data_IF_438990672805
#
_entry.id   IF_438990672805
#
_cell.length_a   1.000
_cell.length_b   1.000
_cell.length_c   1.000
_cell.angle_alpha   90.00
_cell.angle_beta   90.00
_cell.angle_gamma   90.00
#
_symmetry.space_group_name_H-M   'P 1'
#
loop_
_entity.id
_entity.type
_entity.pdbx_description
1 polymer ?
#
# COMPACT_ATOMS: atom_id res chain seq x y z
N UNK A 1 2.36 68.22 14.88
CA UNK A 1 4.12 68.92 15.41
C UNK A 1 4.88 69.98 14.38
N UNK A 2 4.19 70.55 13.42
CA UNK A 2 4.09 71.51 12.72
C UNK A 2 4.64 73.00 12.86
N UNK A 3 3.31 73.13 14.31
CA UNK A 3 3.29 74.55 14.74
C UNK A 3 3.90 74.91 15.90
N UNK A 4 4.57 73.63 16.69
CA UNK A 4 5.06 73.47 18.48
C UNK A 4 6.56 73.34 17.78
N UNK A 5 7.22 74.73 18.04
CA UNK A 5 8.61 74.16 17.73
C UNK A 5 9.52 74.14 19.52
N UNK A 6 10.01 73.31 19.71
CA UNK A 6 11.08 73.42 20.66
C UNK A 6 12.50 73.73 20.78
N UNK A 7 12.49 74.68 21.87
CA UNK A 7 13.92 75.47 21.42
C UNK A 7 15.08 75.29 22.29
N UNK A 8 14.72 74.53 23.45
CA UNK A 8 15.72 73.38 24.49
C UNK A 8 16.16 72.40 23.78
N UNK A 9 17.56 71.95 24.21
CA UNK A 9 17.78 70.51 23.19
C UNK A 9 17.27 69.39 24.28
N UNK A 10 16.52 69.27 25.15
CA UNK A 10 15.56 68.36 25.90
C UNK A 10 14.61 68.13 24.69
N UNK A 11 14.05 69.44 24.39
CA UNK A 11 12.70 69.25 23.73
C UNK A 11 13.02 68.98 21.86
N UNK A 12 14.32 69.34 21.97
CA UNK A 12 14.88 68.78 20.78
C UNK A 12 15.20 67.34 20.40
N UNK A 13 15.28 66.93 21.50
CA UNK A 13 15.85 65.42 21.93
C UNK A 13 14.16 64.72 21.60
N UNK A 14 13.42 64.99 22.73
CA UNK A 14 11.75 64.84 22.61
C UNK A 14 11.20 64.28 21.25
N UNK A 15 11.46 65.88 20.50
CA UNK A 15 10.66 65.94 19.23
C UNK A 15 11.30 64.77 18.39
N UNK A 16 12.52 64.46 18.25
CA UNK A 16 13.14 63.36 17.50
C UNK A 16 12.33 62.17 17.63
N UNK A 17 12.72 61.58 19.04
CA UNK A 17 11.83 60.37 19.74
C UNK A 17 10.54 60.38 19.12
N UNK A 18 9.50 61.54 19.10
CA UNK A 18 8.27 61.20 18.90
C UNK A 18 8.26 61.14 17.58
N UNK A 19 9.09 61.54 16.66
CA UNK A 19 9.40 61.65 15.01
C UNK A 19 9.48 60.05 14.64
N UNK A 20 10.80 59.57 15.30
CA UNK A 20 10.99 58.43 15.36
C UNK A 20 9.90 57.59 15.26
N UNK A 21 9.65 57.28 16.34
CA UNK A 21 8.33 56.41 17.37
C UNK A 21 7.05 56.27 16.24
N UNK A 22 6.86 57.70 15.69
CA UNK A 22 5.65 58.03 14.51
C UNK A 22 5.90 57.48 13.20
N UNK A 23 7.52 57.59 12.75
CA UNK A 23 7.62 56.59 11.36
C UNK A 23 8.02 55.26 12.09
N UNK A 24 8.05 54.84 12.95
CA UNK A 24 8.35 53.54 13.18
C UNK A 24 6.81 52.63 13.23
N UNK A 25 6.14 53.51 14.00
CA UNK A 25 4.54 52.82 14.25
C UNK A 25 4.02 52.97 12.59
N UNK A 26 4.06 54.18 12.13
CA UNK A 26 3.47 54.14 10.78
C UNK A 26 3.91 53.10 9.50
N UNK A 27 5.35 52.85 9.44
CA UNK A 27 6.23 52.49 8.27
C UNK A 27 6.44 51.15 8.63
N UNK A 28 6.12 51.00 9.72
CA UNK A 28 6.79 49.18 10.14
C UNK A 28 5.41 48.51 11.07
N UNK A 29 5.01 49.05 12.52
CA UNK A 29 3.86 48.64 12.94
C UNK A 29 2.85 48.70 12.28
N UNK A 30 2.13 49.73 11.56
CA UNK A 30 0.61 49.29 10.96
C UNK A 30 0.71 48.74 9.43
N UNK A 31 1.41 48.73 9.04
CA UNK A 31 1.76 48.18 7.85
C UNK A 31 1.67 46.23 8.39
N UNK A 32 2.62 45.97 9.04
CA UNK A 32 2.38 44.37 9.81
C UNK A 32 1.25 44.43 10.24
N UNK A 33 0.76 45.12 11.31
CA UNK A 33 -0.69 44.88 12.23
C UNK A 33 -1.46 44.83 10.96
N UNK A 34 -1.95 45.71 9.99
CA UNK A 34 -3.00 45.34 8.88
C UNK A 34 -2.19 44.18 8.41
N UNK A 35 -1.66 43.60 8.01
CA UNK A 35 -1.41 42.21 7.49
C UNK A 35 -1.94 41.51 8.58
N UNK A 36 -1.20 41.03 9.38
CA UNK A 36 -2.00 40.27 10.04
C UNK A 36 -3.39 40.02 10.71
N UNK A 37 -3.49 41.35 11.03
CA UNK A 37 -5.40 41.16 11.63
C UNK A 37 -6.33 41.54 10.33
N UNK A 38 -6.16 41.95 9.11
CA UNK A 38 -6.76 42.31 8.33
C UNK A 38 -6.86 41.28 6.80
N UNK A 39 -5.37 41.67 6.74
CA UNK A 39 -5.51 40.91 5.07
C UNK A 39 -5.20 39.58 5.39
N UNK A 40 -4.00 38.93 6.38
CA UNK A 40 -4.45 37.22 6.39
C UNK A 40 -5.38 36.58 6.81
N UNK A 41 -6.53 37.31 7.73
CA UNK A 41 -7.52 36.60 8.10
C UNK A 41 -8.63 36.67 6.55
N UNK A 42 -8.41 37.77 5.70
CA UNK A 42 -9.37 38.13 5.10
C UNK A 42 -9.31 36.97 3.78
N UNK A 43 -7.74 37.09 3.32
CA UNK A 43 -7.17 35.91 2.39
C UNK A 43 -7.71 34.80 2.69
N UNK A 44 -7.38 34.20 3.62
CA UNK A 44 -7.96 32.86 4.42
C UNK A 44 -9.39 32.40 4.19
N UNK A 45 -10.07 33.46 5.00
CA UNK A 45 -11.59 33.08 4.23
C UNK A 45 -12.14 33.33 2.98
N UNK A 46 -11.29 34.04 2.09
CA UNK A 46 -11.68 33.88 0.44
C UNK A 46 -11.00 32.79 0.02
N UNK A 47 -10.07 32.23 0.81
CA UNK A 47 -9.31 31.11 0.55
C UNK A 47 -10.26 29.41 0.72
N UNK A 48 -10.84 30.04 1.95
CA UNK A 48 -11.93 29.15 2.37
C UNK A 48 -12.81 28.89 1.77
N UNK A 49 -13.65 29.99 0.86
CA UNK A 49 -14.43 30.09 0.18
C UNK A 49 -14.51 29.67 -1.23
N UNK A 50 -13.24 29.32 -1.30
CA UNK A 50 -13.23 28.62 -2.70
C UNK A 50 -12.98 26.87 -2.37
N UNK A 51 -13.21 26.33 -1.55
CA UNK A 51 -12.94 24.87 -1.34
C UNK A 51 -14.02 24.30 -1.18
N UNK A 52 -14.30 23.53 -2.17
CA UNK A 52 -15.65 22.89 -2.28
C UNK A 52 -16.02 22.06 -0.71
N UNK A 53 -17.14 22.15 -0.57
CA UNK A 53 -17.63 21.74 0.61
C UNK A 53 -19.07 21.11 -0.02
N UNK A 54 -19.65 20.44 -1.07
CA UNK A 54 -20.78 19.82 -1.51
C UNK A 54 -20.21 19.46 -3.11
N UNK A 55 -20.48 18.20 -3.49
CA UNK A 55 -20.17 17.90 -5.05
C UNK A 55 -21.82 18.07 -5.62
N UNK A 56 -21.31 18.25 -7.06
CA UNK A 56 -22.54 18.76 -7.98
C UNK A 56 -24.19 17.62 -7.39
N UNK A 57 -24.84 18.26 -8.10
CA UNK A 57 -26.32 17.66 -7.93
C UNK A 57 -26.23 16.27 -8.85
N UNK A 58 -25.60 16.15 -10.00
CA UNK A 58 -25.47 14.54 -10.69
C UNK A 58 -24.68 14.21 -10.44
N UNK A 59 -23.48 14.22 -9.09
CA UNK A 59 -22.32 13.35 -9.22
C UNK A 59 -23.11 11.72 -8.40
N UNK A 60 -22.90 10.81 -9.18
CA UNK A 60 -23.20 9.26 -9.08
C UNK A 60 -22.11 8.52 -9.39
N UNK A 61 -21.77 7.25 -8.80
CA UNK A 61 -21.33 6.58 -9.13
C UNK A 61 -20.01 6.61 -8.84
N UNK A 62 -19.96 7.71 -7.97
CA UNK A 62 -18.22 7.98 -7.46
C UNK A 62 -17.57 7.27 -6.22
N UNK A 63 -16.04 7.18 -6.09
CA UNK A 63 -15.83 6.76 -5.06
C UNK A 63 -15.16 7.63 -3.80
N UNK A 64 -15.89 7.56 -2.43
CA UNK A 64 -15.37 8.41 -1.31
C UNK A 64 -14.69 8.05 -0.68
N UNK A 65 -13.30 9.03 -0.79
CA UNK A 65 -11.96 8.67 -0.16
C UNK A 65 -12.08 9.82 1.38
N UNK A 66 -11.38 9.04 2.46
CA UNK A 66 -11.01 10.05 3.48
C UNK A 66 -10.15 10.56 4.18
N UNK A 67 -8.80 9.94 3.15
CA UNK A 67 -7.49 10.29 3.91
C UNK A 67 -6.90 10.34 2.50
N UNK A 68 -5.50 11.36 2.38
CA UNK A 68 -4.94 11.21 1.41
C UNK A 68 -3.55 10.75 2.36
N UNK A 69 -3.28 9.13 1.45
CA UNK A 69 -1.89 8.96 2.05
C UNK A 69 -1.34 7.82 1.13
N UNK A 70 -0.19 7.42 1.08
CA UNK A 70 0.23 6.95 -0.03
C UNK A 70 -0.58 5.35 -0.78
N UNK A 71 -1.74 4.71 -0.18
CA UNK A 71 -2.52 4.04 -0.40
C UNK A 71 -3.17 5.29 -1.29
N UNK A 72 -3.99 5.55 -1.10
CA UNK A 72 -5.23 6.81 -1.41
C UNK A 72 -4.49 7.21 -2.60
N UNK A 73 -3.57 7.48 -3.05
CA UNK A 73 -2.83 8.20 -3.65
C UNK A 73 -2.34 7.09 -5.15
N UNK A 74 -2.04 5.92 -4.97
CA UNK A 74 -2.12 4.54 -6.07
C UNK A 74 -3.70 4.44 -6.09
N UNK A 75 -4.72 4.16 -5.47
CA UNK A 75 -5.73 4.08 -5.59
C UNK A 75 -6.57 5.16 -6.35
N UNK A 76 -6.47 6.34 -5.99
CA UNK A 76 -6.93 8.06 -7.03
C UNK A 76 -6.28 7.44 -8.55
N UNK A 77 -5.44 7.00 -8.95
CA UNK A 77 -4.37 7.01 -10.32
C UNK A 77 -5.67 5.63 -11.09
N UNK A 78 -5.47 4.46 -10.00
CA UNK A 78 -6.29 3.63 -10.44
C UNK A 78 -7.47 3.71 -10.73
N UNK A 79 -8.41 4.29 -10.14
CA UNK A 79 -9.61 5.01 -10.37
C UNK A 79 -9.90 5.89 -11.63
N UNK A 80 -9.08 6.61 -12.03
CA UNK A 80 -8.99 7.58 -13.14
C UNK A 80 -8.46 6.82 -14.12
N UNK A 81 -7.40 5.76 -13.86
CA UNK A 81 -7.19 4.61 -15.11
C UNK A 81 -8.16 3.46 -15.62
N UNK A 82 -9.42 3.80 -14.78
CA UNK A 82 -10.76 2.96 -14.76
C UNK A 82 -12.08 3.96 -15.02
N UNK A 83 -11.70 5.10 -15.31
CA UNK A 83 -12.61 6.09 -15.55
C UNK A 83 -13.64 6.13 -14.05
N UNK A 84 -13.13 6.14 -13.07
CA UNK A 84 -14.23 6.14 -11.68
C UNK A 84 -14.08 7.74 -11.59
N UNK A 85 -15.46 8.53 -11.14
CA UNK A 85 -14.75 9.62 -10.52
C UNK A 85 -14.26 9.22 -8.65
N UNK A 86 -14.30 10.03 -8.21
CA UNK A 86 -13.86 10.46 -6.91
C UNK A 86 -13.97 11.34 -6.49
N UNK A 87 -14.22 11.29 -4.86
CA UNK A 87 -14.19 12.89 -4.16
C UNK A 87 -12.62 12.44 -2.71
N UNK A 88 -12.19 13.41 -2.49
CA UNK A 88 -11.26 13.07 -1.46
C UNK A 88 -11.89 14.08 -0.38
N UNK A 89 -12.31 13.22 0.95
CA UNK A 89 -13.06 14.19 2.02
C UNK A 89 -11.96 14.40 3.22
N UNK A 90 -11.30 16.01 2.92
CA UNK A 90 -11.02 16.13 4.44
C UNK A 90 -11.30 17.18 4.91
N UNK A 91 -10.95 17.06 6.56
CA UNK A 91 -12.15 17.93 7.28
C UNK A 91 -11.00 19.53 7.32
N UNK A 92 -9.67 19.69 7.29
CA UNK A 92 -8.70 20.86 7.16
C UNK A 92 -8.95 21.99 5.53
N UNK A 93 -9.37 22.90 5.59
CA UNK A 93 -9.18 23.70 4.57
C UNK A 93 -8.24 24.15 3.56
N UNK A 94 -7.01 23.89 4.30
CA UNK A 94 -5.68 24.57 3.94
C UNK A 94 -4.98 23.05 3.33
N UNK A 95 -5.60 21.89 3.86
CA UNK A 95 -4.83 20.42 3.07
C UNK A 95 -5.85 20.67 1.88
N UNK A 96 -7.30 20.95 2.05
CA UNK A 96 -7.95 20.71 0.79
C UNK A 96 -7.48 21.81 -0.26
N UNK A 97 -7.28 22.82 -0.01
CA UNK A 97 -6.69 23.85 -1.07
C UNK A 97 -5.43 23.41 -1.36
N UNK A 98 -4.74 23.00 -0.47
CA UNK A 98 -3.03 21.91 -1.09
C UNK A 98 -3.02 21.22 -2.15
N UNK A 99 -4.71 20.37 -1.25
CA UNK A 99 -4.47 19.09 -2.63
C UNK A 99 -5.35 19.49 -3.76
N UNK A 100 -6.03 20.38 -3.64
CA UNK A 100 -6.74 20.79 -4.88
C UNK A 100 -5.76 21.82 -5.90
N UNK A 101 -4.61 22.26 -5.85
CA UNK A 101 -4.04 22.81 -6.45
C UNK A 101 -3.24 21.50 -6.92
N UNK A 102 -2.80 20.35 -6.77
CA UNK A 102 -2.27 19.47 -7.29
C UNK A 102 -3.21 18.38 -8.14
N UNK A 103 -4.38 19.45 -8.40
CA UNK A 103 -5.44 18.84 -9.53
C UNK A 103 -6.42 17.56 -9.10
N UNK A 104 -6.50 17.57 -7.41
CA UNK A 104 -6.97 16.00 -6.93
C UNK A 104 -8.51 16.64 -6.51
N UNK A 105 -9.51 15.83 -6.81
CA UNK A 105 -10.88 15.92 -6.52
C UNK A 105 -11.27 16.22 -5.48
N UNK A 106 -11.09 17.14 -4.44
CA UNK A 106 -11.32 17.13 -2.77
C UNK A 106 -12.01 17.97 -2.30
N UNK A 107 -13.05 17.95 -1.44
CA UNK A 107 -13.93 18.54 -0.60
C UNK A 107 -13.87 18.68 0.93
N UNK A 108 -14.37 19.81 1.59
CA UNK A 108 -14.09 19.93 2.82
C UNK A 108 -15.34 19.26 3.47
N UNK A 109 -15.04 18.60 4.68
CA UNK A 109 -16.07 17.79 5.56
C UNK A 109 -15.62 16.95 6.66
N UNK A 110 -16.11 17.27 7.46
CA UNK A 110 -15.89 16.45 9.09
C UNK A 110 -16.06 14.97 9.30
N UNK A 111 -15.52 13.92 9.17
CA UNK A 111 -15.83 12.68 9.06
C UNK A 111 -16.95 12.11 9.50
N UNK A 112 -16.80 12.46 10.68
CA UNK A 112 -18.16 12.11 12.10
C UNK A 112 -19.16 13.19 11.65
N UNK A 113 -19.38 14.08 10.58
CA UNK A 113 -20.59 15.01 10.23
C UNK A 113 -21.37 14.53 9.33
N UNK A 114 -22.41 13.86 10.11
CA UNK A 114 -23.61 13.13 8.78
C UNK A 114 -23.87 14.33 7.59
N UNK A 115 -23.66 15.77 7.62
CA UNK A 115 -24.55 16.67 6.49
C UNK A 115 -23.00 16.49 5.77
N UNK A 116 -21.88 16.24 6.05
CA UNK A 116 -21.05 16.64 5.59
C UNK A 116 -20.92 15.15 4.37
N UNK A 117 -21.46 13.99 4.72
CA UNK A 117 -21.44 12.98 4.04
C UNK A 117 -22.49 13.02 3.12
N UNK A 118 -23.92 13.59 3.24
CA UNK A 118 -25.08 13.93 2.67
C UNK A 118 -24.26 14.75 1.81
N UNK A 119 -23.77 16.12 1.93
CA UNK A 119 -23.30 16.91 1.20
C UNK A 119 -22.24 16.27 -0.22
N UNK A 120 -21.40 15.19 0.08
CA UNK A 120 -20.81 14.46 -0.51
C UNK A 120 -21.42 13.30 -1.46
N UNK A 121 -22.95 13.00 -1.36
CA UNK A 121 -23.91 12.52 -1.57
C UNK A 121 -23.24 11.21 -1.95
N UNK A 122 -23.44 10.38 -0.28
CA UNK A 122 -23.09 9.21 -0.05
C UNK A 122 -23.87 8.02 -1.10
N UNK A 123 -25.39 8.53 -0.48
CA UNK A 123 -26.14 7.51 -1.25
C UNK A 123 -26.63 7.33 -2.74
N UNK A 124 -25.33 7.61 -3.52
CA UNK A 124 -25.09 7.72 -4.81
C UNK A 124 -23.65 7.29 -5.41
N UNK A 125 -22.92 7.40 -4.48
CA UNK A 125 -21.53 6.62 -4.15
C UNK A 125 -21.59 5.09 -4.53
N UNK A 126 -20.41 5.01 -5.58
CA UNK A 126 -20.28 3.46 -5.91
C UNK A 126 -19.56 2.86 -4.70
N UNK A 127 -19.03 3.39 -3.60
CA UNK A 127 -18.00 2.88 -2.50
C UNK A 127 -17.90 4.07 -1.61
N UNK A 128 -17.36 3.94 -0.75
CA UNK A 128 -16.79 4.61 0.68
C UNK A 128 -15.44 3.57 1.07
N UNK A 129 -14.22 4.81 0.60
CA UNK A 129 -12.93 3.69 1.14
C UNK A 129 -12.56 4.39 2.12
N UNK A 130 -12.07 3.94 3.54
CA UNK A 130 -11.29 4.27 4.59
C UNK A 130 -10.26 3.82 5.26
N UNK A 131 -9.16 4.65 5.19
CA UNK A 131 -7.49 4.28 5.38
C UNK A 131 -7.19 4.97 6.32
N UNK A 132 -8.28 5.51 7.11
CA UNK A 132 -7.99 6.62 8.44
C UNK A 132 -7.03 5.83 9.04
N UNK A 133 -7.19 6.36 10.68
CA UNK A 133 -7.41 5.07 11.81
C UNK A 133 -8.53 4.20 12.38
N UNK A 134 -8.15 2.94 13.11
CA UNK A 134 -9.31 2.17 13.15
C UNK A 134 -10.31 3.29 13.70
N UNK A 135 -10.18 4.05 14.58
CA UNK A 135 -11.24 4.65 15.83
C UNK A 135 -12.30 5.87 14.57
N UNK A 136 -11.49 5.73 14.01
CA UNK A 136 -11.97 6.89 12.65
C UNK A 136 -12.49 6.40 11.86
N UNK A 137 -11.99 4.96 11.38
CA UNK A 137 -12.72 4.10 10.28
C UNK A 137 -14.37 3.59 10.77
N UNK A 138 -14.19 3.24 12.41
CA UNK A 138 -15.16 2.50 12.94
C UNK A 138 -16.35 4.07 12.83
N UNK A 139 -16.50 5.23 13.03
CA UNK A 139 -17.04 6.34 13.31
C UNK A 139 -17.12 6.51 11.83
N UNK A 140 -16.67 6.73 10.84
CA UNK A 140 -17.21 6.52 9.57
C UNK A 140 -17.81 5.74 8.76
N UNK A 141 -17.35 4.47 9.43
CA UNK A 141 -18.36 3.19 8.54
C UNK A 141 -19.87 2.98 9.68
N UNK A 142 -19.94 3.80 10.17
CA UNK A 142 -21.18 3.85 11.12
C UNK A 142 -21.93 5.21 11.05
N UNK A 143 -21.14 6.19 10.73
CA UNK A 143 -22.48 7.35 10.02
C UNK A 143 -22.46 7.05 8.88
N UNK A 144 -21.62 6.72 7.95
CA UNK A 144 -22.29 6.41 6.61
C UNK A 144 -23.37 5.24 6.57
N UNK A 145 -23.03 4.49 7.31
CA UNK A 145 -23.95 3.31 7.32
C UNK A 145 -25.90 3.77 7.41
N UNK A 146 -25.77 4.48 8.24
CA UNK A 146 -26.99 5.47 8.70
C UNK A 146 -27.68 6.16 7.50
N UNK A 147 -26.67 6.73 6.94
CA UNK A 147 -26.98 7.54 5.71
C UNK A 147 -27.60 6.80 3.97
N UNK A 148 -26.79 5.42 4.48
CA UNK A 148 -26.85 5.01 3.03
C UNK A 148 -26.44 3.50 3.20
N UNK A 149 -27.51 2.76 3.10
CA UNK A 149 -27.84 1.17 3.64
C UNK A 149 -26.60 0.44 2.23
N UNK A 150 -27.39 0.62 1.41
CA UNK A 150 -26.16 -0.49 0.50
C UNK A 150 -25.15 0.14 -0.25
N UNK A 151 -24.66 1.51 0.35
CA UNK A 151 -23.39 1.63 -0.33
C UNK A 151 -22.57 0.80 0.54
N UNK A 152 -21.52 0.22 -0.91
CA UNK A 152 -20.45 -0.77 0.19
C UNK A 152 -19.18 0.39 0.63
N UNK A 153 -18.92 -0.26 1.93
CA UNK A 153 -17.94 0.68 2.91
C UNK A 153 -16.88 -0.36 3.27
N UNK A 154 -15.65 0.20 2.60
CA UNK A 154 -14.34 -0.34 3.26
C UNK A 154 -13.85 0.03 3.76
N UNK A 155 -12.99 -0.53 4.89
CA UNK A 155 -12.48 0.16 6.04
C UNK A 155 -10.76 -0.72 6.14
N UNK A 156 -9.95 -0.28 6.28
CA UNK A 156 -8.28 -0.51 6.91
C UNK A 156 -8.47 -0.90 8.28
N UNK A 157 -7.51 -1.38 9.03
CA UNK A 157 -7.49 -1.86 10.16
C UNK A 157 -6.08 -2.28 10.47
N UNK A 158 -5.83 -1.64 11.61
CA UNK A 158 -4.07 -1.81 12.23
C UNK A 158 -3.99 -3.29 12.70
N UNK A 159 -4.74 -2.86 14.31
CA UNK A 159 -5.24 -3.58 15.13
C UNK A 159 -6.01 -4.67 14.29
N UNK A 160 -6.10 -6.58 14.74
CA UNK A 160 -6.87 -7.77 14.85
C UNK A 160 -7.45 -7.58 15.65
N UNK A 161 -7.84 -6.77 17.11
CA UNK A 161 -8.77 -6.11 17.64
C UNK A 161 -10.08 -5.54 17.20
N UNK A 162 -9.61 -5.00 16.15
CA UNK A 162 -10.50 -3.96 15.61
C UNK A 162 -11.65 -4.54 14.60
N UNK A 163 -10.73 -6.11 14.12
CA UNK A 163 -12.13 -6.13 12.99
C UNK A 163 -13.20 -6.23 13.34
N UNK A 164 -13.58 -7.26 14.53
CA UNK A 164 -15.22 -6.99 14.65
C UNK A 164 -15.90 -6.06 14.97
N UNK A 165 -14.77 -5.03 16.07
CA UNK A 165 -15.67 -3.62 16.00
C UNK A 165 -16.12 -2.59 14.67
N UNK A 166 -15.05 -3.06 13.41
CA UNK A 166 -15.28 -2.32 12.38
C UNK A 166 -17.07 -2.62 11.23
N UNK A 167 -16.97 -4.23 11.45
CA UNK A 167 -17.75 -5.26 10.73
C UNK A 167 -19.39 -5.05 11.58
N UNK A 168 -18.84 -4.82 12.76
CA UNK A 168 -20.16 -3.94 13.45
C UNK A 168 -20.68 -2.81 13.38
N UNK A 169 -19.69 -1.90 12.71
CA UNK A 169 -20.30 -0.91 12.58
C UNK A 169 -20.57 -0.29 11.35
N UNK A 170 -20.78 -1.10 10.36
CA UNK A 170 -21.26 -1.47 9.05
C UNK A 170 -20.20 -1.87 7.94
N UNK A 171 -18.79 -1.52 7.99
CA UNK A 171 -17.62 -2.12 7.39
C UNK A 171 -18.45 -2.98 6.14
N UNK A 172 -18.55 -3.45 5.37
CA UNK A 172 -18.87 -4.39 4.10
C UNK A 172 -17.34 -5.47 4.08
N UNK A 173 -16.06 -4.74 3.73
CA UNK A 173 -14.85 -5.30 4.00
C UNK A 173 -13.96 -4.50 4.77
N UNK A 174 -13.45 -5.32 6.18
CA UNK A 174 -12.23 -4.48 6.14
C UNK A 174 -10.76 -5.43 6.37
N UNK A 175 -9.62 -4.29 5.72
CA UNK A 175 -9.08 -5.02 4.67
C UNK A 175 -7.63 -4.74 5.63
N UNK A 176 -6.88 -6.06 6.10
CA UNK A 176 -5.75 -6.03 6.79
C UNK A 176 -4.44 -5.76 5.84
N UNK A 177 -4.21 -4.90 5.70
CA UNK A 177 -3.03 -4.45 4.36
C UNK A 177 -2.08 -5.23 5.34
N UNK A 178 -1.63 -5.00 6.29
CA UNK A 178 -0.33 -5.85 6.91
C UNK A 178 0.00 -7.09 6.71
N UNK A 179 -1.27 -7.92 6.97
CA UNK A 179 -1.34 -9.25 6.35
C UNK A 179 -1.34 -9.70 5.51
N UNK A 180 -2.01 -9.29 4.78
CA UNK A 180 -2.00 -9.11 2.88
C UNK A 180 -0.48 -9.08 2.28
N UNK A 181 0.67 -8.77 2.89
CA UNK A 181 1.51 -8.10 2.56
C UNK A 181 2.62 -9.28 3.08
N UNK A 182 2.50 -9.16 4.40
CA UNK A 182 2.91 -10.22 5.43
C UNK A 182 2.97 -12.10 4.24
N UNK A 183 1.61 -12.23 3.85
CA UNK A 183 1.13 -13.37 3.39
C UNK A 183 1.79 -13.78 2.08
N UNK A 184 1.73 -12.72 1.12
CA UNK A 184 2.20 -12.69 0.06
C UNK A 184 3.95 -12.32 -0.02
N UNK A 185 4.77 -11.76 1.09
CA UNK A 185 6.25 -12.33 1.21
C UNK A 185 6.16 -14.08 1.75
N UNK A 186 5.73 -14.55 2.54
CA UNK A 186 5.56 -15.84 2.88
C UNK A 186 5.42 -16.75 2.07
N UNK A 187 4.65 -16.59 0.58
CA UNK A 187 4.43 -17.63 0.05
C UNK A 187 5.56 -17.12 -1.16
N UNK A 188 6.35 -16.36 -1.48
CA UNK A 188 7.19 -16.55 -2.50
C UNK A 188 8.68 -16.51 -1.60
N UNK A 189 8.48 -16.71 -0.43
CA UNK A 189 9.68 -17.21 0.28
C UNK A 189 10.35 -18.45 -0.16
N UNK A 190 11.75 -18.61 -0.81
CA UNK A 190 12.54 -20.01 -0.74
C UNK A 190 12.78 -19.87 0.71
N UNK A 191 12.49 -21.46 1.06
CA UNK A 191 12.30 -22.20 2.02
C UNK A 191 10.92 -22.73 2.48
N UNK A 192 10.19 -21.89 1.78
CA UNK A 192 8.57 -22.48 2.07
C UNK A 192 8.15 -23.90 1.42
N UNK A 193 7.02 -24.20 1.44
CA UNK A 193 6.84 -25.57 0.55
C UNK A 193 6.55 -24.78 -0.64
N UNK A 194 6.35 -25.80 -1.53
CA UNK A 194 6.38 -25.25 -3.08
C UNK A 194 5.23 -25.63 -3.17
N UNK A 195 3.76 -25.40 -2.53
CA UNK A 195 2.65 -25.69 -2.74
C UNK A 195 2.03 -24.78 -3.36
N UNK A 196 0.95 -24.79 -4.35
CA UNK A 196 0.44 -23.60 -5.32
C UNK A 196 -0.74 -22.72 -3.64
N UNK A 197 -0.40 -21.75 -4.05
CA UNK A 197 -1.19 -20.74 -2.87
C UNK A 197 -1.80 -19.69 -3.98
N UNK A 198 -3.48 -19.65 -3.48
CA UNK A 198 -4.11 -19.02 -4.16
C UNK A 198 -4.20 -17.74 -3.89
N UNK A 199 -4.02 -16.81 -4.71
CA UNK A 199 -3.83 -15.20 -5.19
C UNK A 199 -4.77 -14.84 -5.83
N UNK A 200 -6.27 -15.54 -6.05
CA UNK A 200 -7.31 -14.75 -6.18
C UNK A 200 -8.08 -15.51 -7.45
N UNK A 201 -9.12 -15.32 -7.98
CA UNK A 201 -10.75 -15.99 -8.20
C UNK A 201 -11.26 -15.27 -9.06
N UNK A 202 -11.74 -15.95 -10.32
CA UNK A 202 -12.51 -16.08 -11.03
C UNK A 202 -13.31 -16.78 -11.14
N UNK A 203 -14.88 -16.91 -10.78
CA UNK A 203 -16.03 -18.07 -10.64
C UNK A 203 -15.14 -19.26 -10.10
N UNK A 204 -14.78 -20.36 -10.72
CA UNK A 204 -14.27 -21.39 -10.64
C UNK A 204 -13.08 -21.52 -10.88
N UNK A 205 -12.20 -20.49 -11.95
CA UNK A 205 -10.72 -20.53 -12.25
C UNK A 205 -10.22 -19.76 -11.18
N UNK A 206 -9.23 -20.98 -10.19
CA UNK A 206 -8.26 -20.09 -9.49
C UNK A 206 -7.03 -19.63 -10.14
N UNK A 207 -6.61 -18.31 -9.27
CA UNK A 207 -5.12 -18.14 -9.89
C UNK A 207 -4.25 -18.44 -8.43
N UNK A 208 -3.28 -19.20 -8.65
CA UNK A 208 -1.90 -19.29 -7.47
C UNK A 208 -0.92 -18.60 -8.02
N UNK A 209 -0.44 -18.74 -7.34
CA UNK A 209 1.69 -19.15 -7.47
C UNK A 209 1.93 -20.12 -6.56
N UNK A 210 3.17 -20.71 -6.97
CA UNK A 210 4.33 -21.33 -6.32
C UNK A 210 5.34 -21.77 -6.88
N UNK A 211 6.64 -21.27 -5.52
CA UNK A 211 8.15 -21.42 -6.00
C UNK A 211 8.38 -22.85 -6.35
N UNK A 212 9.41 -22.56 -7.41
CA UNK A 212 9.95 -23.58 -8.26
C UNK A 212 10.86 -23.89 -7.24
N UNK A 213 11.85 -23.79 -6.60
CA UNK A 213 12.86 -23.81 -5.70
C UNK A 213 12.84 -25.65 -5.17
N UNK A 214 13.76 -25.76 -5.19
CA UNK A 214 14.01 -27.13 -4.87
C UNK A 214 13.07 -28.29 -5.25
N UNK A 215 12.18 -28.03 -6.58
CA UNK A 215 11.38 -29.24 -6.54
C UNK A 215 12.33 -29.52 -8.28
N UNK A 216 11.78 -31.23 -8.99
CA UNK A 216 11.93 -31.70 -9.84
C UNK A 216 11.97 -30.55 -11.02
N UNK A 217 10.94 -29.67 -11.10
CA UNK A 217 10.92 -28.79 -12.35
C UNK A 217 12.09 -27.86 -12.52
N UNK A 218 12.76 -27.41 -11.54
CA UNK A 218 14.40 -26.88 -11.88
C UNK A 218 15.20 -27.26 -12.69
N UNK A 219 15.22 -26.50 -14.10
CA UNK A 219 16.28 -27.36 -14.68
C UNK A 219 15.57 -27.32 -16.03
N UNK A 220 14.13 -28.15 -15.67
CA UNK A 220 13.16 -28.21 -16.97
C UNK A 220 12.45 -27.10 -17.75
N UNK A 221 12.15 -27.08 -18.76
CA UNK A 221 11.07 -26.41 -19.60
C UNK A 221 9.66 -26.50 -18.80
N UNK A 222 8.85 -25.45 -19.39
CA UNK A 222 7.46 -26.16 -18.90
C UNK A 222 6.69 -27.02 -19.72
N UNK A 223 7.51 -27.18 -21.04
CA UNK A 223 7.16 -29.05 -22.16
C UNK A 223 7.23 -29.99 -21.31
N UNK A 224 8.86 -29.84 -20.92
CA UNK A 224 9.32 -31.08 -20.38
C UNK A 224 8.67 -31.33 -18.98
N UNK A 225 8.18 -29.84 -17.99
CA UNK A 225 7.83 -30.64 -16.62
C UNK A 225 6.85 -31.38 -16.71
N UNK A 226 5.85 -31.18 -17.95
CA UNK A 226 4.29 -32.24 -18.28
C UNK A 226 3.36 -31.85 -17.08
N UNK A 227 3.75 -30.30 -16.75
CA UNK A 227 2.76 -29.90 -15.57
C UNK A 227 1.15 -29.89 -15.89
N UNK A 228 0.80 -29.84 -16.58
CA UNK A 228 -0.56 -29.47 -17.72
C UNK A 228 -1.16 -30.69 -17.35
N UNK A 229 -0.04 -32.02 -18.17
CA UNK A 229 -1.28 -33.10 -17.92
C UNK A 229 -0.83 -33.93 -17.07
N UNK A 230 0.14 -33.57 -15.77
CA UNK A 230 0.38 -34.26 -14.64
C UNK A 230 -0.82 -33.73 -13.58
N UNK A 231 -1.43 -32.53 -13.82
CA UNK A 231 -2.00 -31.89 -12.35
C UNK A 231 -3.78 -31.02 -13.25
N UNK A 232 -3.37 -30.72 -14.34
CA UNK A 232 -4.28 -30.07 -15.06
C UNK A 232 -4.22 -28.98 -15.01
N UNK A 233 -3.17 -27.92 -13.97
CA UNK A 233 -2.63 -26.81 -13.98
C UNK A 233 -1.84 -26.33 -15.50
N UNK A 234 -2.50 -24.97 -15.84
CA UNK A 234 -1.86 -24.16 -16.21
C UNK A 234 -0.88 -23.21 -15.97
N UNK A 235 0.28 -23.06 -16.52
CA UNK A 235 1.21 -22.14 -16.09
C UNK A 235 0.80 -21.14 -17.29
N UNK A 236 0.92 -19.80 -16.83
CA UNK A 236 0.23 -18.42 -17.21
C UNK A 236 0.89 -17.67 -17.62
N UNK A 237 2.24 -17.68 -16.34
CA UNK A 237 3.51 -16.93 -15.96
C UNK A 237 4.49 -17.43 -15.43
N UNK A 238 5.51 -16.50 -15.17
CA UNK A 238 6.47 -17.03 -14.57
C UNK A 238 7.26 -15.81 -14.03
N UNK A 239 7.55 -15.26 -12.60
CA UNK A 239 8.19 -14.17 -11.98
C UNK A 239 9.45 -15.15 -11.55
N UNK A 240 11.04 -14.09 -12.28
CA UNK A 240 11.82 -14.12 -12.50
C UNK A 240 12.41 -12.58 -12.00
N UNK A 241 13.15 -12.36 -10.65
CA UNK A 241 14.06 -11.19 -10.27
C UNK A 241 13.02 -9.92 -10.43
N UNK A 242 11.55 -10.66 -10.05
CA UNK A 242 10.93 -8.72 -10.49
C UNK A 242 10.02 -8.99 -11.85
N UNK A 243 10.74 -9.96 -12.87
CA UNK A 243 9.92 -9.09 -14.01
C UNK A 243 9.05 -10.81 -14.42
N UNK A 244 7.77 -10.30 -14.82
CA UNK A 244 6.65 -11.43 -15.39
C UNK A 244 6.89 -11.20 -16.74
N UNK A 245 6.92 -12.87 -16.94
CA UNK A 245 7.19 -13.20 -18.04
C UNK A 245 5.77 -14.13 -19.13
N UNK A 246 5.37 -14.52 -19.89
CA UNK A 246 4.27 -14.89 -20.07
C UNK A 246 5.00 -16.19 -20.76
N UNK A 247 4.06 -17.50 -19.87
CA UNK A 247 4.67 -18.75 -20.08
C UNK A 247 4.54 -18.90 -21.77
N UNK A 248 5.85 -20.03 -22.09
CA UNK A 248 5.98 -20.80 -23.29
C UNK A 248 6.62 -21.74 -23.05
N UNK A 249 6.40 -22.59 -23.75
CA UNK A 249 6.72 -24.20 -23.32
C UNK A 249 8.32 -24.25 -23.78
N UNK A 250 8.72 -23.51 -24.05
CA UNK A 250 10.48 -23.23 -24.29
C UNK A 250 11.04 -22.66 -22.68
N UNK A 251 10.26 -22.12 -21.95
CA UNK A 251 10.56 -21.21 -20.68
C UNK A 251 11.10 -22.08 -19.72
N UNK A 252 12.21 -21.67 -19.19
CA UNK A 252 13.20 -23.03 -18.27
C UNK A 252 12.76 -22.24 -17.08
N UNK A 253 12.67 -23.58 -16.14
CA UNK A 253 12.05 -23.12 -14.89
C UNK A 253 13.31 -23.21 -13.78
N UNK A 254 13.84 -21.99 -13.40
CA UNK A 254 14.97 -21.80 -12.44
C UNK A 254 14.45 -22.04 -11.51
N UNK A 255 15.30 -22.25 -10.36
CA UNK A 255 15.80 -22.61 -8.99
C UNK A 255 14.97 -21.38 -7.94
N UNK A 256 15.19 -20.12 -8.84
CA UNK A 256 14.11 -18.52 -8.23
C UNK A 256 13.01 -18.46 -9.02
N UNK A 257 12.52 -19.14 -9.95
CA UNK A 257 11.25 -18.56 -10.27
C UNK A 257 10.37 -19.25 -9.49
N UNK A 258 8.95 -18.12 -9.35
CA UNK A 258 7.62 -18.46 -9.20
C UNK A 258 6.87 -18.78 -10.05
N UNK A 259 6.10 -19.50 -10.33
CA UNK A 259 4.87 -19.91 -11.39
C UNK A 259 4.21 -19.03 -10.94
N UNK A 260 3.18 -18.65 -12.06
CA UNK A 260 1.96 -18.36 -12.16
C UNK A 260 1.20 -19.13 -12.48
N UNK A 261 0.02 -20.18 -11.67
CA UNK A 261 -0.54 -21.01 -12.14
C UNK A 261 -2.16 -20.62 -12.35
N UNK A 262 -3.04 -21.17 -13.47
CA UNK A 262 -4.87 -21.31 -13.13
C UNK A 262 -4.97 -22.55 -13.33
N UNK A 263 -6.02 -22.87 -12.84
CA UNK A 263 -6.99 -23.65 -12.69
C UNK A 263 -8.61 -23.88 -12.26
N UNK A 264 -8.68 -25.38 -11.51
CA UNK A 264 -9.81 -25.01 -10.19
C UNK A 264 -9.22 -25.76 -9.51
N UNK A 265 -10.08 -25.66 -8.22
CA UNK A 265 -9.39 -25.73 -7.38
C UNK A 265 -8.82 -27.69 -7.18
N UNK A 266 -9.40 -28.30 -7.99
CA UNK A 266 -9.10 -29.92 -7.95
C UNK A 266 -7.99 -29.88 -8.41
N UNK A 267 -7.46 -29.31 -9.27
CA UNK A 267 -6.15 -29.11 -10.33
C UNK A 267 -4.72 -28.28 -9.49
N UNK A 268 -5.48 -27.36 -8.71
CA UNK A 268 -4.44 -26.73 -7.63
C UNK A 268 -4.45 -27.90 -6.58
N UNK A 269 -4.97 -28.80 -6.11
CA UNK A 269 -4.89 -29.71 -5.02
C UNK A 269 -4.21 -31.17 -5.75
N UNK A 270 -3.95 -31.57 -6.74
CA UNK A 270 -3.17 -32.10 -7.34
C UNK A 270 -2.13 -31.95 -7.92
N UNK A 271 -1.69 -30.85 -8.26
CA UNK A 271 -0.33 -29.96 -7.64
C UNK A 271 0.09 -30.12 -6.64
N UNK A 272 -0.26 -29.94 -5.44
CA UNK A 272 -0.25 -29.67 -4.10
C UNK A 272 0.15 -31.03 -3.81
N UNK A 273 -0.37 -32.28 -4.05
CA UNK A 273 -0.09 -33.73 -3.85
C UNK A 273 0.84 -33.44 -3.86
N UNK A 274 1.58 -33.21 -5.46
CA UNK A 274 2.70 -33.72 -6.18
C UNK A 274 4.29 -32.79 -6.14
N UNK A 275 3.97 -31.53 -5.06
CA UNK A 275 4.94 -31.03 -4.49
C UNK A 275 4.90 -30.61 -3.15
N UNK A 276 3.84 -30.93 -2.64
CA UNK A 276 4.07 -30.22 -1.23
C UNK A 276 5.41 -30.84 0.13
N UNK A 277 5.92 -31.73 -0.64
CA UNK A 277 7.22 -32.85 -0.09
C UNK A 277 8.41 -32.33 -0.55
N UNK A 278 8.43 -31.51 -1.33
CA UNK A 278 9.83 -31.06 -2.00
C UNK A 278 9.92 -29.28 -1.01
N UNK A 279 10.40 -29.55 0.23
CA UNK A 279 10.57 -27.93 0.74
C UNK A 279 10.84 -28.12 2.07
N UNK A 280 11.90 -27.75 2.29
CA UNK A 280 12.37 -26.71 3.89
C UNK A 280 13.85 -26.36 3.63
N UNK A 281 14.50 -24.93 3.74
CA UNK A 281 15.35 -25.14 4.11
C UNK A 281 15.40 -25.44 5.70
N UNK A 282 16.66 -25.93 6.00
CA UNK A 282 16.60 -25.74 7.68
C UNK A 282 17.00 -24.36 8.16
N UNK A 283 17.20 -23.93 7.73
CA UNK A 283 18.15 -21.91 7.93
C UNK A 283 16.59 -21.27 8.30
N UNK A 284 16.85 -20.53 9.41
CA UNK A 284 15.49 -19.20 9.29
C UNK A 284 15.43 -18.48 8.23
N UNK A 285 14.34 -17.87 7.83
CA UNK A 285 13.91 -16.86 7.41
C UNK A 285 14.53 -15.57 7.77
N UNK A 286 15.36 -14.79 7.64
CA UNK A 286 15.62 -13.45 8.35
C UNK A 286 15.17 -12.31 7.97
N UNK A 287 14.19 -11.10 8.44
CA UNK A 287 13.36 -10.74 8.57
C UNK A 287 13.80 -9.54 8.93
N UNK A 288 13.91 -8.29 8.38
CA UNK A 288 14.77 -6.76 8.82
C UNK A 288 13.61 -6.09 8.83
N UNK A 289 13.29 -5.95 10.03
CA UNK A 289 12.12 -4.86 10.66
C UNK A 289 11.02 -5.59 11.52
N UNK A 290 10.53 -5.20 12.83
CA UNK A 290 9.85 -6.11 13.65
C UNK A 290 8.33 -5.27 13.67
N UNK A 291 7.75 -3.98 12.99
CA UNK A 291 6.47 -3.45 12.21
C UNK A 291 5.80 -4.73 12.12
N UNK A 292 4.31 -3.93 11.79
CA UNK A 292 3.74 -4.53 11.62
C UNK A 292 3.50 -5.70 9.91
N UNK A 293 4.47 -5.39 8.97
CA UNK A 293 4.53 -5.88 8.20
C UNK A 293 5.39 -7.11 8.29
N UNK A 294 6.36 -6.85 9.46
CA UNK A 294 7.33 -7.87 9.52
C UNK A 294 6.96 -9.05 10.53
N UNK A 295 5.93 -8.19 11.19
CA UNK A 295 5.01 -9.16 12.55
C UNK A 295 4.22 -10.17 11.39
N UNK A 296 3.14 -9.68 10.49
CA UNK A 296 2.58 -10.19 10.00
C UNK A 296 3.34 -11.12 8.91
N UNK A 297 4.11 -11.06 8.24
CA UNK A 297 4.98 -11.68 7.57
C UNK A 297 5.65 -12.82 8.39
N UNK A 298 6.21 -12.71 9.89
CA UNK A 298 6.89 -14.15 10.98
C UNK A 298 5.33 -14.80 11.24
N UNK A 299 4.30 -14.48 11.10
CA UNK A 299 3.25 -15.41 11.21
C UNK A 299 2.83 -15.84 10.53
N UNK A 300 2.59 -15.60 8.96
CA UNK A 300 2.05 -16.17 7.64
C UNK A 300 3.58 -17.47 7.74
N UNK A 301 4.95 -17.41 7.99
CA UNK A 301 5.58 -18.00 7.82
C UNK A 301 5.89 -19.44 8.76
N UNK A 302 5.37 -18.80 10.04
CA UNK A 302 4.90 -19.48 11.60
C UNK A 302 3.91 -20.61 11.01
N UNK A 303 2.65 -20.00 10.34
CA UNK A 303 1.41 -20.82 9.76
C UNK A 303 2.07 -21.43 8.84
N UNK A 304 2.66 -21.56 8.43
CA UNK A 304 3.46 -22.62 7.23
C UNK A 304 4.38 -23.52 7.84
N UNK A 305 5.18 -23.57 9.01
CA UNK A 305 6.35 -24.12 9.52
C UNK A 305 7.67 -23.57 8.99
N UNK A 306 7.57 -22.63 8.45
CA UNK A 306 8.72 -21.80 8.28
C UNK A 306 9.26 -21.39 9.22
N UNK A 307 10.81 -21.64 9.99
CA UNK A 307 11.22 -20.74 10.87
C UNK A 307 12.02 -19.09 10.51
N UNK A 308 12.02 -18.40 11.14
CA UNK A 308 12.02 -17.12 10.70
C UNK A 308 13.17 -15.93 11.95
N UNK A 309 13.84 -15.28 12.07
CA UNK A 309 14.28 -14.47 13.00
C UNK A 309 13.85 -13.08 12.10
N UNK A 310 13.65 -11.97 13.42
CA UNK A 310 13.42 -10.90 13.04
C UNK A 310 14.11 -9.96 13.51
N UNK A 311 15.32 -9.13 12.90
CA UNK A 311 15.81 -8.03 13.45
C UNK A 311 15.50 -6.51 13.31
N UNK A 312 14.97 -6.44 14.65
CA UNK A 312 14.53 -5.20 15.38
C UNK A 312 15.19 -4.11 16.42
N UNK A 313 15.51 -2.98 16.30
CA UNK A 313 16.15 -1.83 16.86
C UNK A 313 15.51 -1.31 17.99
N UNK A 314 13.89 -1.29 17.94
CA UNK A 314 12.82 -0.67 18.90
C UNK A 314 12.56 -1.80 19.74
N UNK A 315 13.16 -1.84 20.93
CA UNK A 315 13.11 -2.83 22.15
C UNK A 315 11.88 -3.17 22.31
N UNK A 316 11.11 -1.79 22.29
CA UNK A 316 9.46 -2.72 22.85
C UNK A 316 8.58 -3.58 21.54
N UNK A 317 9.42 -3.51 20.37
CA UNK A 317 8.46 -4.37 19.61
C UNK A 317 9.05 -5.88 19.39
N UNK A 318 10.00 -5.93 20.38
CA UNK A 318 10.73 -7.50 20.80
C UNK A 318 9.81 -8.42 21.34
N UNK A 319 8.81 -9.31 20.66
CA UNK A 319 7.81 -10.01 21.49
C UNK A 319 8.22 -11.23 22.17
N UNK A 320 9.37 -11.99 21.47
CA UNK A 320 9.78 -13.31 21.77
C UNK A 320 11.83 -13.16 21.44
N UNK A 321 12.50 -12.99 22.67
CA UNK A 321 13.74 -13.01 22.44
C UNK A 321 14.21 -14.22 21.60
N UNK A 322 13.65 -15.47 21.65
CA UNK A 322 13.99 -16.74 20.57
C UNK A 322 14.24 -16.32 18.98
N UNK A 323 12.97 -15.21 18.62
CA UNK A 323 12.90 -14.94 17.45
C UNK A 323 13.67 -13.42 16.89
N UNK A 324 13.37 -12.80 18.37
CA UNK A 324 14.36 -11.50 17.64
C UNK A 324 15.42 -11.49 18.25
N UNK A 325 16.08 -10.85 17.19
CA UNK A 325 17.75 -10.32 17.18
C UNK A 325 17.61 -8.59 17.27
N UNK A 326 17.77 -8.63 18.64
CA UNK A 326 17.72 -6.80 19.12
C UNK A 326 19.44 -6.28 18.45
N UNK A 327 18.99 -4.91 17.44
CA UNK A 327 19.58 -4.28 17.19
C UNK A 327 19.80 -3.51 15.60
N UNK A 328 20.46 -2.88 14.93
CA UNK A 328 20.45 -2.56 13.39
C UNK A 328 20.89 -3.66 12.59
N UNK A 329 20.06 -3.76 11.83
CA UNK A 329 20.20 -4.80 10.68
C UNK A 329 21.41 -3.77 9.36
N UNK A 330 21.88 -3.09 9.37
CA UNK A 330 23.54 -2.27 8.81
C UNK A 330 24.49 -2.51 9.64
N UNK A 331 24.51 -3.53 10.75
CA UNK A 331 25.68 -3.68 11.43
C UNK A 331 25.48 -5.84 11.08
N UNK A 332 26.55 -5.88 10.79
CA UNK A 332 26.84 -7.30 10.43
C UNK A 332 26.59 -8.20 11.37
N UNK A 333 27.55 -7.72 12.40
CA UNK A 333 27.35 -8.76 13.67
C UNK A 333 26.04 -9.20 14.28
N UNK A 334 24.63 -7.87 13.94
CA UNK A 334 23.37 -8.09 14.09
C UNK A 334 22.90 -9.24 13.18
N UNK A 335 23.20 -9.01 11.91
CA UNK A 335 22.60 -10.21 10.18
C UNK A 335 23.65 -11.59 10.76
N UNK A 336 24.72 -11.26 11.33
CA UNK A 336 25.26 -12.86 11.62
C UNK A 336 24.93 -13.54 12.89
N UNK A 337 24.08 -12.90 13.80
CA UNK A 337 23.51 -13.38 14.82
C UNK A 337 22.13 -13.79 14.28
N UNK A 338 21.62 -13.04 13.30
CA UNK A 338 20.31 -13.28 13.28
C UNK A 338 20.62 -14.57 12.00
N UNK A 339 21.74 -15.34 11.22
CA UNK A 339 21.79 -16.17 10.74
C UNK A 339 21.99 -15.51 9.08
N UNK A 340 22.55 -14.33 8.34
CA UNK A 340 22.55 -13.67 7.04
C UNK A 340 23.12 -15.00 6.24
N UNK A 341 23.96 -15.87 6.88
CA UNK A 341 25.18 -16.46 6.07
C UNK A 341 24.68 -17.73 6.18
N UNK A 342 23.47 -18.35 6.35
CA UNK A 342 22.60 -19.74 6.59
C UNK A 342 21.50 -19.51 5.81
N UNK A 343 20.41 -18.44 5.96
CA UNK A 343 19.66 -18.01 5.47
C UNK A 343 19.38 -18.68 3.89
N UNK A 344 18.19 -18.51 3.48
CA UNK A 344 18.10 -19.01 1.81
C UNK A 344 16.94 -17.22 1.17
N UNK A 345 16.45 -16.68 2.46
CA UNK A 345 15.84 -15.26 1.85
C UNK A 345 15.79 -14.59 3.17
N UNK A 346 16.03 -13.33 2.92
CA UNK A 346 16.18 -12.22 3.31
C UNK A 346 14.68 -11.34 2.89
N UNK A 347 13.63 -10.72 4.03
CA UNK A 347 12.89 -9.98 4.05
C UNK A 347 12.84 -8.65 4.61
N UNK A 348 13.07 -7.74 3.77
CA UNK A 348 13.11 -6.48 4.23
C UNK A 348 12.23 -5.58 4.29
N UNK A 349 11.43 -5.91 5.23
CA UNK A 349 10.06 -4.76 6.13
C UNK A 349 9.81 -3.29 6.60
N UNK A 350 11.05 -3.03 6.61
CA UNK A 350 11.02 -1.26 7.35
C UNK A 350 9.96 -0.46 6.63
N UNK A 351 9.00 0.27 7.01
CA UNK A 351 8.99 1.37 6.73
C UNK A 351 9.09 2.32 6.13
N UNK A 352 10.80 2.86 5.72
CA UNK A 352 11.45 4.08 5.38
C UNK A 352 12.33 3.07 3.89
N UNK A 353 11.69 3.47 2.92
CA UNK A 353 12.10 2.86 1.49
C UNK A 353 13.85 3.24 1.30
N UNK A 354 14.15 3.97 1.76
CA UNK A 354 15.69 4.33 1.51
C UNK A 354 16.89 3.25 2.66
N UNK A 355 15.71 3.05 3.89
CA UNK A 355 16.44 2.29 4.33
C UNK A 355 16.28 0.96 3.73
N UNK A 356 15.30 0.79 3.12
CA UNK A 356 14.71 -0.61 2.41
C UNK A 356 16.10 -0.92 1.41
N UNK A 357 16.32 0.57 0.55
CA UNK A 357 17.41 0.18 -0.23
C UNK A 357 18.89 -0.06 -0.33
N UNK A 358 19.34 0.50 0.97
CA UNK A 358 20.39 0.23 1.99
C UNK A 358 20.57 -1.12 2.54
N UNK A 359 19.27 -1.42 2.67
CA UNK A 359 19.58 -2.92 3.57
C UNK A 359 19.63 -3.87 2.10
N UNK A 360 19.45 -3.80 1.08
CA UNK A 360 19.17 -4.49 0.07
C UNK A 360 20.19 -4.70 -0.44
N UNK A 361 20.80 -3.64 -1.15
CA UNK A 361 22.25 -3.42 -1.33
C UNK A 361 23.12 -4.40 -0.37
N UNK A 362 22.84 -3.81 0.83
CA UNK A 362 24.08 -4.32 1.83
C UNK A 362 23.90 -6.21 1.89
N UNK A 363 22.56 -6.39 2.04
CA UNK A 363 22.51 -7.90 1.55
C UNK A 363 23.46 -8.71 0.34
N UNK A 364 22.43 -8.16 -0.39
CA UNK A 364 23.21 -8.44 -1.92
C UNK A 364 24.63 -8.23 -1.53
N UNK A 365 25.18 -7.57 -0.92
CA UNK A 365 26.80 -7.45 -1.17
C UNK A 365 27.23 -8.86 -0.43
N UNK A 366 26.84 -9.08 0.83
CA UNK A 366 27.03 -10.21 2.08
C UNK A 366 26.76 -11.50 1.12
N UNK A 367 25.71 -11.80 0.42
CA UNK A 367 25.30 -12.92 0.01
C UNK A 367 24.64 -12.68 -1.70
N UNK A 368 25.87 -12.46 -2.71
CA UNK A 368 25.38 -12.37 -4.06
C UNK A 368 23.90 -13.19 -4.50
N UNK A 369 23.85 -14.77 -3.62
CA UNK A 369 22.82 -15.53 -4.17
C UNK A 369 21.69 -15.56 -3.69
N UNK A 370 21.49 -14.66 -2.35
CA UNK A 370 20.70 -14.85 -1.40
C UNK A 370 19.27 -14.23 -2.10
N UNK A 371 18.64 -15.32 -1.97
CA UNK A 371 16.77 -14.20 -2.37
C UNK A 371 16.86 -13.25 -1.35
N UNK A 372 16.50 -12.36 -2.05
CA UNK A 372 15.62 -10.91 -1.21
C UNK A 372 14.69 -10.92 -1.59
N UNK A 373 13.59 -10.42 -0.63
CA UNK A 373 12.49 -9.61 -0.56
C UNK A 373 12.25 -8.58 0.13
N UNK A 374 11.83 -7.39 -0.85
CA UNK A 374 12.19 -5.90 0.35
C UNK A 374 10.44 -5.63 -0.11
N UNK A 375 9.67 -4.48 1.14
CA UNK A 375 8.57 -3.90 0.95
C UNK A 375 8.92 -2.45 0.45
N UNK A 376 8.36 -2.22 -0.47
CA UNK A 376 8.09 -0.51 -1.27
C UNK A 376 6.61 0.28 -0.49
N UNK A 377 7.67 1.16 0.37
CA UNK A 377 5.88 1.84 0.66
C UNK A 377 4.99 2.49 -0.11
N UNK A 378 6.15 3.29 -0.84
CA UNK A 378 5.86 3.99 -2.47
C UNK A 378 5.90 3.17 -3.50
N UNK A 379 4.96 3.08 -4.69
CA UNK A 379 5.15 2.34 -5.94
C UNK A 379 6.55 3.11 -7.15
N UNK A 380 6.81 3.70 -6.58
CA UNK A 380 7.89 4.83 -7.58
C UNK A 380 8.80 4.10 -7.21
N UNK A 381 9.22 3.64 -5.26
CA UNK A 381 10.50 3.27 -5.50
C UNK A 381 10.67 1.89 -5.73
N UNK A 382 9.85 0.79 -6.00
CA UNK A 382 9.45 -0.49 -6.62
C UNK A 382 10.76 -0.72 -7.81
N UNK A 383 10.86 0.09 -8.90
CA UNK A 383 12.42 0.22 -9.69
C UNK A 383 13.72 -0.10 -9.29
N UNK A 384 13.51 1.33 -7.73
CA UNK A 384 15.27 1.17 -7.40
C UNK A 384 15.37 0.19 -6.52
N UNK A 385 14.13 -0.27 -5.74
CA UNK A 385 14.70 -1.46 -5.04
C UNK A 385 15.46 -3.00 -5.87
N UNK A 386 14.44 -2.89 -7.34
CA UNK A 386 15.06 -3.98 -8.23
C UNK A 386 16.52 -3.50 -8.70
N UNK A 387 16.98 -2.20 -8.97
CA UNK A 387 18.22 -2.12 -9.12
C UNK A 387 19.15 -2.20 -7.78
N UNK A 388 18.71 -2.28 -6.63
CA UNK A 388 19.32 -2.19 -5.75
C UNK A 388 19.63 -3.94 -5.48
N UNK A 389 19.08 -4.86 -6.22
CA UNK A 389 19.29 -6.01 -6.14
C UNK A 389 18.29 -7.01 -5.45
N UNK A 390 16.94 -6.30 -4.89
CA UNK A 390 15.54 -7.04 -4.62
C UNK A 390 15.26 -8.16 -6.03
N UNK A 391 14.86 -8.95 -5.70
CA UNK A 391 14.25 -10.24 -6.34
C UNK A 391 12.94 -10.23 -6.56
N UNK A 392 12.04 -9.66 -5.45
CA UNK A 392 10.57 -9.30 -5.41
C UNK A 392 10.51 -7.74 -4.69
N UNK A 393 9.75 -7.28 -5.25
CA UNK A 393 9.18 -5.94 -4.65
C UNK A 393 8.04 -5.65 -4.15
N UNK A 394 7.33 -5.64 -3.37
CA UNK A 394 6.14 -5.46 -2.70
C UNK A 394 5.88 -3.72 -2.43
N UNK A 395 5.06 -3.80 -3.07
CA UNK A 395 4.13 -2.29 -2.98
C UNK A 395 3.41 -1.93 -1.72
N UNK A 396 3.11 -1.72 -0.73
CA UNK A 396 2.54 -1.58 0.56
C UNK A 396 1.17 -0.74 -0.34
N UNK A 397 1.06 0.24 -1.03
CA UNK A 397 0.60 1.48 -1.45
C UNK A 397 -0.29 0.40 -2.53
N UNK A 398 0.12 0.05 -3.60
CA UNK A 398 -0.24 -0.74 -4.71
C UNK A 398 -1.15 -1.93 -4.42
N UNK A 399 -0.35 -2.68 -3.54
CA UNK A 399 -1.49 -3.65 -3.29
C UNK A 399 -2.51 -3.88 -2.43
N UNK A 400 -2.41 -2.73 -1.32
CA UNK A 400 -4.01 -2.14 -0.94
C UNK A 400 -4.79 -1.12 -1.67
N UNK A 401 -4.20 -0.70 -3.32
CA UNK A 401 -5.14 -0.22 -3.95
C UNK A 401 -5.69 -0.93 -4.56
N UNK A 402 -5.01 -2.52 -4.81
CA UNK A 402 -5.32 -2.93 -5.95
C UNK A 402 -6.37 -4.04 -5.07
N UNK A 403 -6.60 -3.59 -3.92
CA UNK A 403 -7.21 -4.84 -2.94
C UNK A 403 -8.40 -4.09 -2.94
N UNK A 404 -8.66 -2.29 -2.64
CA UNK A 404 -9.81 -1.69 -3.04
C UNK A 404 -10.70 -1.84 -4.29
N UNK A 405 -10.00 -1.62 -5.34
CA UNK A 405 -10.18 -2.25 -6.91
C UNK A 405 -10.60 -3.79 -7.27
N UNK A 406 -10.28 -4.59 -6.49
CA UNK A 406 -10.47 -5.99 -7.16
C UNK A 406 -12.24 -6.01 -6.13
N UNK A 407 -12.50 -5.81 -5.01
CA UNK A 407 -13.80 -5.10 -4.68
C UNK A 407 -14.80 -4.39 -5.28
N UNK A 408 -14.42 -3.28 -5.89
CA UNK A 408 -14.70 -2.60 -6.30
C UNK A 408 -15.65 -3.06 -7.81
N UNK A 409 -14.48 -3.68 -8.31
CA UNK A 409 -14.84 -4.63 -10.01
C UNK A 409 -14.74 -6.06 -9.50
N UNK A 410 -15.87 -6.54 -8.46
CA UNK A 410 -15.83 -7.62 -8.31
C UNK A 410 -16.13 -8.81 -9.04
N UNK A 411 -15.11 -9.90 -9.41
CA UNK A 411 -15.55 -10.68 -10.84
C UNK A 411 -15.00 -10.65 -12.10
N UNK A 412 -14.46 -8.53 -12.42
CA UNK A 412 -14.20 -8.59 -14.06
C UNK A 412 -12.42 -7.99 -13.58
N UNK A 413 -11.46 -7.88 -12.82
CA UNK A 413 -10.54 -7.57 -12.56
C UNK A 413 -10.07 -7.93 -11.40
N UNK A 414 -9.20 -9.02 -11.85
CA UNK A 414 -8.05 -9.34 -10.40
C UNK A 414 -6.82 -8.71 -10.56
N UNK A 415 -6.06 -7.65 -9.79
CA UNK A 415 -5.22 -6.93 -9.71
C UNK A 415 -4.13 -7.35 -8.72
N UNK A 416 -3.15 -8.09 -9.13
CA UNK A 416 -2.43 -9.16 -8.52
C UNK A 416 -1.17 -8.18 -8.07
N UNK A 417 -0.28 -8.80 -6.74
CA UNK A 417 0.86 -7.79 -6.81
C UNK A 417 1.90 -7.64 -8.18
N UNK A 418 3.16 -6.81 -8.16
CA UNK A 418 3.75 -6.06 -8.93
C UNK A 418 3.57 -5.61 -10.53
N UNK A 419 1.88 -5.79 -10.29
CA UNK A 419 0.92 -4.65 -11.56
C UNK A 419 1.08 -6.22 -12.92
N UNK A 420 0.84 -7.28 -12.31
CA UNK A 420 -0.20 -8.23 -12.79
C UNK A 420 -1.38 -8.09 -12.78
N UNK A 421 -2.36 -7.28 -13.69
CA UNK A 421 -4.06 -7.60 -13.71
C UNK A 421 -4.53 -8.42 -14.69
N UNK A 422 -4.95 -9.35 -14.33
CA UNK A 422 -6.34 -10.11 -15.07
C UNK A 422 -7.84 -9.99 -15.01
N UNK A 423 -7.91 -9.86 -15.89
CA UNK A 423 -9.30 -9.47 -16.86
C UNK A 423 -10.30 -10.45 -17.38
N UNK A 424 -11.46 -10.73 -16.95
CA UNK A 424 -12.56 -11.53 -17.65
C UNK A 424 -13.55 -10.16 -18.82
N UNK A 425 -13.06 -11.14 -19.78
CA UNK A 425 -13.30 -10.43 -21.35
C UNK A 425 -14.81 -11.17 -21.58
N UNK A 426 -15.65 -10.52 -22.05
CA UNK A 426 -16.39 -11.53 -22.89
C UNK A 426 -15.94 -11.59 -24.18
N UNK A 427 -15.85 -12.48 -24.85
CA UNK A 427 -15.65 -13.30 -25.90
C UNK A 427 -16.32 -12.79 -26.81
N UNK A 428 -15.65 -11.82 -28.10
CA UNK A 428 -16.47 -11.49 -29.40
C UNK A 428 -17.65 -12.19 -29.97
N UNK A 429 -18.26 -12.07 -30.48
CA UNK A 429 -19.06 -13.01 -31.27
C UNK A 429 -18.60 -13.49 -32.75
N UNK A 430 -17.08 -12.72 -32.99
CA UNK A 430 -16.31 -13.40 -34.47
C UNK A 430 -15.10 -14.04 -33.65
N UNK A 431 -14.97 -14.48 -32.82
CA UNK A 431 -13.95 -15.46 -32.08
C UNK A 431 -14.75 -16.56 -31.82
N UNK A 432 -16.42 -16.85 -31.59
CA UNK A 432 -17.23 -17.99 -31.56
C UNK A 432 -17.10 -19.01 -32.93
N UNK A 433 -16.77 -20.54 -32.01
CA UNK A 433 -16.30 -21.35 -32.62
C UNK A 433 -15.17 -21.64 -33.24
N UNK A 434 -14.32 -20.81 -32.78
CA UNK A 434 -12.76 -20.52 -33.26
C UNK A 434 -12.22 -21.48 -32.36
N UNK A 435 -10.79 -22.39 -32.38
CA UNK A 435 -10.17 -22.35 -31.26
C UNK A 435 -9.11 -21.20 -31.10
N UNK A 436 -8.33 -21.35 -29.66
CA UNK A 436 -7.39 -20.41 -29.62
C UNK A 436 -5.97 -19.98 -30.32
N UNK A 437 -6.10 -21.30 -31.00
CA UNK A 437 -4.80 -21.01 -32.15
C UNK A 437 -5.24 -20.01 -33.06
N UNK A 438 -6.42 -20.19 -32.96
CA UNK A 438 -6.99 -19.07 -34.53
C UNK A 438 -7.65 -17.85 -34.30
#
# INVERSE_FOLDING_TARGET
FGDITFHTDLGRLFSIMVLLSGMIFLLVLLPFTFIEFFYEPWMNARAAARAPRQLPPDTRGHVLLTRHDEVTSALIRRLEQYSYSYALMVPNVEDALRLHDQELKVMVGHLDDPEAWKRARVQSAALVASTAGDVTNTNVAFTVRELAKDVPIITSVREEASVDILSLAGSDHVLQFEQMIGQSFSIRTLGGDASAHVIGQFDELMIAEAAAHRTPLVGNTLLESALRERTGVTVVGVWERGHFELARSETVIRDKTVLVLAGSEEHLSRYNELFRHFSSSAAPVVILGGGGVGRATAAALKSRGVDYRIVETDPNLILDSQKYVHGNAADLEVLEKAGIHETATVIVTTNVDDLNVYLTIYCRQLRPEIQILSRATYERNVPTLHRAGADIVLSYASMAAGAVMNLLRRGRILMVAEGLNLFKVRMPASMAGKTIAQ
#
